data_IF_987211367616
#
_entry.id   IF_987211367616
#
_cell.length_a   1.000
_cell.length_b   1.000
_cell.length_c   1.000
_cell.angle_alpha   90.00
_cell.angle_beta   90.00
_cell.angle_gamma   90.00
#
_symmetry.space_group_name_H-M   'P 1'
#
loop_
_entity.id
_entity.type
_entity.pdbx_description
1 polymer ?
#
# COMPACT_ATOMS: atom_id res chain seq x y z
N UNK A 1 32.70 -1.12 1.83
CA UNK A 1 32.17 -1.12 3.56
C UNK A 1 31.69 -2.11 3.75
N UNK A 2 32.04 -2.60 5.13
CA UNK A 2 31.83 -4.15 4.75
C UNK A 2 30.03 -4.08 5.88
N UNK A 3 29.50 -4.76 4.79
CA UNK A 3 28.03 -5.23 6.04
C UNK A 3 27.92 -5.63 7.01
N UNK A 4 27.55 -4.91 7.95
CA UNK A 4 26.97 -5.07 9.34
C UNK A 4 26.03 -6.04 9.33
N UNK A 5 26.09 -7.37 10.14
CA UNK A 5 24.77 -7.95 10.43
C UNK A 5 24.43 -7.99 11.99
N UNK A 6 23.14 -7.78 11.89
CA UNK A 6 22.16 -7.82 13.08
C UNK A 6 21.55 -9.00 13.23
N UNK A 7 21.49 -9.38 14.97
CA UNK A 7 20.62 -10.62 15.32
C UNK A 7 19.08 -10.40 15.15
N UNK A 8 18.38 -11.34 14.90
CA UNK A 8 16.96 -11.04 14.79
C UNK A 8 16.04 -9.97 15.68
N UNK A 9 16.58 -10.79 17.34
CA UNK A 9 16.09 -9.53 18.40
C UNK A 9 16.77 -8.38 18.52
N UNK A 10 17.69 -7.73 17.56
CA UNK A 10 18.16 -6.73 17.76
C UNK A 10 17.78 -5.53 16.15
N UNK A 11 18.19 -6.14 15.31
CA UNK A 11 17.19 -5.93 13.94
C UNK A 11 15.64 -5.74 14.10
N UNK A 12 15.02 -6.56 14.50
CA UNK A 12 13.38 -6.14 15.41
C UNK A 12 13.71 -4.92 16.47
N UNK A 13 14.08 -4.96 17.66
CA UNK A 13 13.86 -3.41 18.27
C UNK A 13 13.94 -2.35 17.46
N UNK A 14 15.09 -2.66 16.43
CA UNK A 14 15.44 -1.57 15.62
C UNK A 14 14.53 -0.75 14.60
N UNK A 15 13.83 -1.98 14.46
CA UNK A 15 12.57 -2.30 13.43
C UNK A 15 11.28 -1.33 13.78
N UNK A 16 10.95 -1.94 15.34
CA UNK A 16 10.15 -1.52 15.59
C UNK A 16 9.13 -2.36 15.26
N UNK A 17 9.75 -4.18 15.15
CA UNK A 17 8.23 -5.49 14.61
C UNK A 17 8.80 -5.95 15.85
N UNK A 18 7.97 -7.06 15.80
CA UNK A 18 7.99 -8.09 16.49
C UNK A 18 8.88 -8.89 15.74
N UNK A 19 9.74 -10.08 16.34
CA UNK A 19 10.74 -11.12 15.62
C UNK A 19 9.78 -12.31 14.79
N UNK A 20 8.48 -12.59 14.73
CA UNK A 20 7.76 -13.09 13.96
C UNK A 20 7.28 -12.33 12.82
N UNK A 21 7.21 -11.04 12.60
CA UNK A 21 6.80 -10.00 11.55
C UNK A 21 8.30 -10.57 10.62
N UNK A 22 9.49 -10.51 11.47
CA UNK A 22 10.79 -10.71 10.66
C UNK A 22 11.07 -11.84 9.37
N UNK A 23 10.87 -12.77 10.17
CA UNK A 23 10.31 -14.79 10.13
C UNK A 23 8.98 -14.77 9.06
N UNK A 24 8.09 -13.67 9.15
CA UNK A 24 6.91 -13.55 8.30
C UNK A 24 7.09 -13.04 7.29
N UNK A 25 8.21 -11.58 6.85
CA UNK A 25 8.97 -11.27 5.19
C UNK A 25 9.57 -11.36 5.01
N UNK A 26 10.62 -12.85 5.54
CA UNK A 26 11.62 -13.43 5.03
C UNK A 26 10.78 -14.31 4.11
N UNK A 27 9.71 -14.92 4.79
CA UNK A 27 9.36 -15.91 4.02
C UNK A 27 8.42 -15.66 2.78
N UNK A 28 8.01 -14.35 3.05
CA UNK A 28 7.67 -13.52 1.86
C UNK A 28 8.48 -13.13 0.35
N UNK A 29 9.82 -13.54 0.88
CA UNK A 29 11.15 -13.02 0.29
C UNK A 29 11.22 -11.52 0.62
N UNK A 30 10.58 -10.85 1.25
CA UNK A 30 10.99 -9.29 1.19
C UNK A 30 12.50 -9.26 1.94
N UNK A 31 12.74 -9.92 2.94
CA UNK A 31 13.90 -9.92 3.38
C UNK A 31 14.44 -10.81 3.74
N UNK A 32 16.03 -11.02 3.18
CA UNK A 32 16.79 -12.32 3.49
C UNK A 32 17.94 -12.34 4.83
N UNK A 33 17.99 -13.88 5.47
CA UNK A 33 18.87 -13.57 6.35
C UNK A 33 19.95 -14.34 6.09
N UNK A 34 21.12 -14.64 6.90
CA UNK A 34 22.32 -15.98 6.69
C UNK A 34 22.25 -16.07 7.79
N UNK A 35 22.55 -17.43 8.38
CA UNK A 35 23.14 -17.84 9.16
C UNK A 35 24.19 -17.97 9.93
N UNK A 36 24.81 -17.51 11.12
CA UNK A 36 25.82 -17.67 12.05
C UNK A 36 26.06 -19.31 12.14
N UNK A 37 27.06 -19.15 12.45
CA UNK A 37 27.76 -20.74 13.08
C UNK A 37 26.56 -21.46 14.13
N UNK A 38 26.27 -20.62 14.86
CA UNK A 38 25.49 -20.97 15.99
C UNK A 38 23.84 -21.08 15.56
N UNK A 39 23.47 -21.11 14.18
CA UNK A 39 22.30 -21.47 13.57
C UNK A 39 21.40 -20.33 13.83
N UNK A 40 21.84 -18.94 14.37
CA UNK A 40 21.42 -17.87 14.37
C UNK A 40 20.81 -17.21 13.19
N UNK A 41 19.68 -16.86 12.91
CA UNK A 41 19.53 -15.70 11.90
C UNK A 41 20.26 -14.28 12.08
N UNK A 42 21.17 -13.66 10.99
CA UNK A 42 21.44 -12.65 11.15
C UNK A 42 20.53 -12.00 9.57
N UNK A 43 20.57 -10.73 10.01
CA UNK A 43 20.15 -10.40 8.74
C UNK A 43 21.11 -8.80 8.77
N UNK A 44 21.47 -8.56 7.43
CA UNK A 44 22.09 -7.46 7.27
C UNK A 44 21.38 -5.90 7.89
N UNK A 45 21.91 -5.14 7.77
CA UNK A 45 21.70 -4.11 8.87
C UNK A 45 21.08 -3.18 7.54
N UNK A 46 21.12 -2.91 6.49
CA UNK A 46 20.62 -2.28 5.79
C UNK A 46 19.16 -2.76 5.20
N UNK A 47 18.64 -3.71 5.50
CA UNK A 47 17.32 -4.41 5.79
C UNK A 47 16.54 -4.05 6.42
N UNK A 48 16.96 -2.74 7.32
CA UNK A 48 16.01 -2.10 8.68
C UNK A 48 15.51 -0.79 7.57
N UNK A 49 15.69 -0.20 6.42
CA UNK A 49 15.67 0.72 5.25
C UNK A 49 14.47 0.14 4.31
N UNK A 50 14.11 -1.39 4.70
CA UNK A 50 13.40 -2.25 3.57
C UNK A 50 12.20 -2.47 4.40
N UNK A 51 12.54 -3.06 5.65
CA UNK A 51 11.55 -3.52 7.15
C UNK A 51 10.96 -1.84 7.23
N UNK A 52 11.44 -0.72 7.29
CA UNK A 52 10.65 0.76 8.08
C UNK A 52 9.66 0.99 6.67
N UNK A 53 10.64 0.58 5.55
CA UNK A 53 9.10 0.77 4.26
C UNK A 53 8.02 0.21 4.22
N UNK A 54 8.21 -1.24 4.51
CA UNK A 54 7.25 -2.39 4.60
C UNK A 54 6.06 -1.77 5.58
N UNK A 55 6.46 -1.44 6.80
CA UNK A 55 5.84 -1.01 7.39
C UNK A 55 5.29 0.29 7.28
N UNK A 56 5.77 1.18 7.02
CA UNK A 56 4.48 2.40 6.25
C UNK A 56 3.62 1.87 5.22
N UNK A 57 3.77 1.51 4.34
CA UNK A 57 3.15 0.40 2.82
C UNK A 57 1.91 0.11 3.80
N UNK A 58 2.28 -1.02 4.84
CA UNK A 58 1.26 -1.87 5.47
C UNK A 58 0.23 -1.24 6.21
N UNK A 59 0.60 0.16 7.12
CA UNK A 59 -0.03 1.30 7.57
C UNK A 59 -1.16 1.73 6.26
N UNK A 60 -0.72 2.06 5.00
CA UNK A 60 -1.93 2.81 4.33
C UNK A 60 -2.58 1.60 3.26
N UNK A 61 -2.39 0.72 3.64
CA UNK A 61 -3.36 -0.52 3.53
C UNK A 61 -3.01 -1.45 2.26
N UNK A 62 -1.55 -1.31 2.00
CA UNK A 62 -1.24 -1.98 0.91
C UNK A 62 -0.97 -3.87 1.17
N UNK A 63 -1.47 -4.57 0.15
CA UNK A 63 -0.77 -5.72 0.55
C UNK A 63 0.67 -6.02 1.08
N UNK A 64 1.06 -7.03 1.25
CA UNK A 64 2.58 -7.83 0.90
C UNK A 64 3.06 -7.65 -0.14
N UNK A 65 1.92 -8.22 -1.04
CA UNK A 65 2.54 -8.27 -2.56
C UNK A 65 2.54 -7.68 -3.19
N UNK A 66 1.89 -6.41 -2.94
CA UNK A 66 2.02 -5.00 -3.67
C UNK A 66 3.35 -4.62 -3.36
N UNK A 67 3.35 -4.67 -2.35
CA UNK A 67 5.08 -4.25 -1.40
C UNK A 67 6.34 -4.69 -2.18
N UNK A 68 5.80 -6.61 -2.44
CA UNK A 68 7.03 -7.23 -3.32
C UNK A 68 7.12 -6.83 -4.02
N UNK A 69 6.73 -6.85 -5.29
CA UNK A 69 6.13 -6.15 -6.72
C UNK A 69 6.90 -4.94 -6.60
N UNK A 70 6.97 -3.79 -5.64
CA UNK A 70 7.67 -2.48 -6.28
C UNK A 70 9.06 -2.63 -4.96
N UNK A 71 9.60 -3.35 -4.49
CA UNK A 71 10.43 -4.28 -3.80
C UNK A 71 11.47 -4.93 -4.93
N UNK A 72 10.65 -5.76 -5.81
CA UNK A 72 11.13 -6.48 -6.59
C UNK A 72 12.45 -5.47 -7.74
N UNK A 73 12.59 -4.31 -7.97
CA UNK A 73 13.96 -3.86 -8.44
C UNK A 73 14.87 -3.76 -7.74
N UNK A 74 15.22 -3.67 -6.34
CA UNK A 74 16.17 -3.24 -5.29
C UNK A 74 17.12 -4.22 -5.59
N UNK A 75 18.74 -3.89 -5.75
CA UNK A 75 19.54 -5.38 -5.53
C UNK A 75 19.93 -6.48 -4.79
N UNK A 76 19.62 -7.56 -4.81
CA UNK A 76 19.70 -8.68 -3.59
C UNK A 76 22.17 -8.38 -4.02
N UNK A 77 22.55 -9.12 -2.77
CA UNK A 77 23.36 -9.01 -1.99
C UNK A 77 24.84 -7.90 -2.41
N UNK A 78 23.82 -7.05 -2.71
CA UNK A 78 24.42 -5.61 -1.99
C UNK A 78 23.74 -4.34 -1.42
N UNK A 79 24.03 -3.23 -0.23
CA UNK A 79 22.79 -2.31 -0.21
C UNK A 79 22.95 -1.35 -1.24
N UNK A 80 21.61 -1.10 -1.44
CA UNK A 80 20.79 -0.51 -2.25
C UNK A 80 21.42 1.13 -1.87
N UNK A 81 21.44 1.68 -3.40
CA UNK A 81 22.05 3.30 -3.03
C UNK A 81 20.64 4.20 -3.74
N UNK A 82 21.27 5.42 -3.84
CA UNK A 82 20.04 6.20 -3.98
C UNK A 82 19.08 6.13 -5.34
N UNK A 83 19.91 5.33 -6.82
CA UNK A 83 20.03 5.55 -7.71
C UNK A 83 18.37 4.27 -7.58
N UNK A 84 18.98 2.97 -6.77
CA UNK A 84 17.97 2.17 -6.73
C UNK A 84 16.94 2.71 -5.59
N UNK A 85 16.58 3.23 -4.99
CA UNK A 85 16.08 3.88 -4.73
C UNK A 85 15.36 4.74 -5.12
N UNK A 86 15.50 5.52 -6.22
CA UNK A 86 14.64 6.64 -7.29
C UNK A 86 13.91 6.18 -8.03
N UNK A 87 14.38 5.04 -8.87
CA UNK A 87 13.88 4.00 -9.53
C UNK A 87 12.68 3.22 -9.27
N UNK A 88 12.76 2.79 -8.23
CA UNK A 88 11.27 2.19 -7.13
C UNK A 88 10.68 3.20 -6.86
N UNK A 89 11.03 4.26 -6.24
CA UNK A 89 10.10 5.87 -5.99
C UNK A 89 9.28 6.02 -6.91
N UNK A 90 9.46 5.93 -8.64
CA UNK A 90 8.47 6.37 -9.63
C UNK A 90 6.96 5.35 -9.97
N UNK A 91 7.60 4.01 -9.74
CA UNK A 91 6.65 3.07 -9.48
C UNK A 91 5.31 3.85 -7.89
N UNK A 92 6.43 3.71 -7.63
CA UNK A 92 5.34 4.10 -5.65
C UNK A 92 4.44 5.17 -5.71
N UNK A 93 4.98 6.30 -6.97
CA UNK A 93 4.75 7.76 -6.51
C UNK A 93 3.17 7.62 -7.76
N UNK A 94 3.16 6.47 -8.88
CA UNK A 94 1.84 6.43 -9.45
C UNK A 94 0.72 5.82 -8.90
N UNK A 95 1.12 4.92 -8.20
CA UNK A 95 0.45 3.80 -7.02
C UNK A 95 -0.36 4.79 -6.10
N UNK A 96 0.62 5.61 -4.98
CA UNK A 96 0.37 6.31 -4.19
C UNK A 96 -0.96 7.72 -4.87
N UNK A 97 -0.59 8.04 -6.06
CA UNK A 97 -1.15 8.98 -6.37
C UNK A 97 -2.77 8.58 -6.62
N UNK A 98 -3.02 7.72 -7.08
CA UNK A 98 -4.53 6.82 -7.55
C UNK A 98 -5.13 6.58 -6.31
N UNK A 99 -4.10 5.84 -5.52
CA UNK A 99 -4.60 5.96 -4.27
C UNK A 99 -5.42 7.25 -3.37
N UNK A 100 -4.53 8.37 -3.32
CA UNK A 100 -4.50 9.25 -2.75
C UNK A 100 -6.21 10.25 -3.71
N UNK A 101 -5.90 10.05 -5.24
CA UNK A 101 -7.30 10.62 -5.65
C UNK A 101 -8.45 9.94 -5.16
N UNK A 102 -8.84 8.54 -5.05
CA UNK A 102 -9.55 7.31 -4.39
C UNK A 102 -10.17 8.15 -3.15
N UNK A 103 -9.34 8.19 -2.82
CA UNK A 103 -9.51 8.77 -1.08
C UNK A 103 -9.88 9.75 -0.92
N UNK A 104 -9.60 10.95 -1.77
CA UNK A 104 -9.88 12.49 -1.92
C UNK A 104 -11.69 12.24 -2.81
N UNK A 105 -11.71 11.21 -3.81
CA UNK A 105 -13.12 11.28 -3.99
C UNK A 105 -14.02 10.98 -2.96
N UNK A 106 -13.97 9.64 -2.65
CA UNK A 106 -14.49 9.54 -1.66
C UNK A 106 -14.78 10.20 -0.45
N UNK A 107 -13.70 10.86 0.18
CA UNK A 107 -14.00 12.14 1.22
C UNK A 107 -15.30 13.15 0.53
N UNK A 108 -14.85 13.26 -0.47
CA UNK A 108 -15.54 14.38 -1.17
C UNK A 108 -17.23 14.17 -1.34
N UNK A 109 -17.52 13.08 -1.60
CA UNK A 109 -18.54 12.17 -1.88
C UNK A 109 -19.47 11.41 -0.63
N UNK A 110 -18.85 11.24 0.53
CA UNK A 110 -19.32 10.89 1.99
C UNK A 110 -21.05 11.54 1.97
N UNK A 111 -21.09 12.84 1.72
CA UNK A 111 -22.26 13.43 1.96
C UNK A 111 -23.27 13.99 0.99
N UNK A 112 -22.99 13.07 -0.78
CA UNK A 112 -23.38 13.20 -1.63
C UNK A 112 -24.08 12.22 -2.30
N UNK A 113 -24.76 12.30 -3.43
CA UNK A 113 -25.42 11.36 -4.32
C UNK A 113 -23.91 10.74 -4.78
N UNK A 114 -23.75 8.86 -4.49
CA UNK A 114 -22.79 7.96 -4.48
C UNK A 114 -23.69 6.92 -5.82
N UNK A 115 -24.91 7.45 -5.92
CA UNK A 115 -25.28 6.36 -7.14
C UNK A 115 -25.80 5.16 -7.27
N UNK A 116 -26.35 5.07 -5.37
CA UNK A 116 -26.36 3.47 -4.92
C UNK A 116 -27.82 2.83 -5.38
N UNK A 117 -28.85 3.86 -5.35
CA UNK A 117 -29.96 3.89 -5.63
C UNK A 117 -30.87 3.46 -4.17
N UNK A 118 -30.62 3.65 -2.76
CA UNK A 118 -30.68 3.37 -1.58
C UNK A 118 -32.10 5.26 -1.70
N UNK A 119 -32.01 6.05 -2.29
CA UNK A 119 -32.55 7.24 -2.35
C UNK A 119 -33.01 7.78 -0.89
N UNK A 120 -31.91 7.80 0.02
CA UNK A 120 -31.88 7.78 1.61
C UNK A 120 -31.38 9.32 2.08
N UNK A 121 -30.89 9.92 1.20
CA UNK A 121 -31.27 11.50 1.38
C UNK A 121 -31.61 12.32 0.69
N UNK A 122 -31.83 13.44 1.10
CA UNK A 122 -32.15 14.73 0.09
C UNK A 122 -31.78 14.69 -1.34
N UNK A 123 -30.34 14.89 -0.60
CA UNK A 123 -29.39 15.34 -2.24
C UNK A 123 -29.79 13.66 -3.22
N UNK A 124 -29.79 12.78 -2.84
CA UNK A 124 -30.22 11.81 -3.85
C UNK A 124 -31.39 11.62 -4.62
N UNK A 125 -32.05 12.35 -4.10
CA UNK A 125 -33.57 12.58 -4.88
C UNK A 125 -33.29 13.69 -5.59
N UNK A 126 -32.40 14.78 -5.44
CA UNK A 126 -32.38 15.62 -7.00
C UNK A 126 -31.37 15.34 -7.54
N UNK A 127 -30.04 14.35 -7.40
CA UNK A 127 -28.97 14.15 -8.15
C UNK A 127 -29.50 12.99 -8.74
N UNK A 128 -29.99 11.64 -8.18
CA UNK A 128 -30.10 10.41 -8.81
C UNK A 128 -31.86 10.50 -8.73
N UNK A 129 -32.50 10.87 -9.84
CA UNK A 129 -34.16 11.37 -9.09
C UNK A 129 -34.26 9.72 -10.13
N UNK A 130 -35.12 9.11 -9.24
CA UNK A 130 -36.06 7.58 -9.44
C UNK A 130 -34.93 6.62 -9.96
N UNK A 131 -33.70 6.57 -9.48
CA UNK A 131 -32.62 5.27 -9.52
C UNK A 131 -32.40 5.60 -10.33
N UNK A 132 -32.23 6.34 -11.29
CA UNK A 132 -31.62 6.56 -12.89
C UNK A 132 -30.07 5.98 -12.62
N UNK A 133 -29.51 6.02 -11.75
CA UNK A 133 -28.29 5.68 -11.57
C UNK A 133 -28.23 4.05 -12.34
N UNK A 134 -29.13 3.45 -12.24
CA UNK A 134 -28.92 2.13 -11.83
C UNK A 134 -29.31 1.32 -13.46
N UNK A 135 -29.46 2.51 -14.43
CA UNK A 135 -28.98 2.87 -15.88
C UNK A 135 -27.87 2.22 -15.64
N UNK A 136 -26.68 2.49 -15.95
CA UNK A 136 -25.00 2.79 -15.68
C UNK A 136 -24.90 1.09 -15.18
N UNK A 137 -25.58 0.29 -14.77
CA UNK A 137 -25.27 -1.28 -13.74
C UNK A 137 -25.19 -1.04 -12.38
N UNK A 138 -24.33 -2.29 -11.57
CA UNK A 138 -24.32 -2.16 -10.50
C UNK A 138 -23.61 -1.50 -9.57
N UNK A 139 -23.93 -1.41 -8.60
CA UNK A 139 -23.08 -0.17 -7.32
C UNK A 139 -23.20 1.10 -7.43
N UNK A 140 -22.66 1.83 -6.92
CA UNK A 140 -22.33 3.39 -6.57
C UNK A 140 -21.86 3.97 -8.12
N UNK A 141 -22.51 4.20 -8.57
CA UNK A 141 -22.34 4.78 -9.74
C UNK A 141 -21.54 5.70 -10.19
N UNK A 142 -22.24 7.06 -9.21
CA UNK A 142 -21.89 8.09 -9.75
C UNK A 142 -20.03 8.48 -8.83
N UNK A 143 -19.93 7.36 -7.51
CA UNK A 143 -18.84 7.33 -7.11
C UNK A 143 -17.60 6.77 -7.87
N UNK A 144 -18.30 5.63 -8.96
CA UNK A 144 -16.86 4.86 -9.69
C UNK A 144 -17.05 5.66 -11.36
N UNK A 145 -17.71 6.77 -11.22
CA UNK A 145 -17.05 7.93 -12.52
C UNK A 145 -18.44 8.12 -13.11
N UNK A 146 -19.29 7.64 -13.20
CA UNK A 146 -20.48 8.14 -13.74
C UNK A 146 -20.81 9.46 -13.73
N UNK A 147 -21.54 10.13 -14.54
CA UNK A 147 -22.29 11.45 -14.05
C UNK A 147 -23.76 11.64 -14.19
N UNK A 148 -23.96 12.11 -13.19
CA UNK A 148 -25.25 12.16 -12.79
C UNK A 148 -26.18 12.85 -14.14
N UNK A 149 -27.37 12.57 -14.30
CA UNK A 149 -28.06 13.29 -15.53
C UNK A 149 -27.92 15.08 -15.62
N UNK A 150 -27.61 15.74 -16.83
CA UNK A 150 -27.84 16.95 -16.34
C UNK A 150 -29.06 17.84 -16.15
N UNK A 151 -29.60 18.14 -14.99
CA UNK A 151 -30.68 18.72 -14.95
C UNK A 151 -30.57 19.93 -15.30
N UNK A 152 -31.61 20.54 -16.15
CA UNK A 152 -31.89 22.17 -16.60
C UNK A 152 -32.34 22.40 -15.40
#
# INVERSE_FOLDING_TARGET
MDRKWLAIGQIAKRAGVNASALRFYEQKGLIQSLRSEGGRRLYPQDALRRIAFIRVAQGMGLSLDEIAGALSGLPDGRTPDRHDWERIAGQWQTLLDSRIAALQLMKRKLTACIGCGCLSLEHCALYNPQDQAVSGGCGPRYLLGDLPPVTD
#
